data_IF_671678347571
#
_entry.id   IF_671678347571
#
_cell.length_a   1.000
_cell.length_b   1.000
_cell.length_c   1.000
_cell.angle_alpha   90.00
_cell.angle_beta   90.00
_cell.angle_gamma   90.00
#
_symmetry.space_group_name_H-M   'P 1'
#
loop_
_entity.id
_entity.type
_entity.pdbx_description
1 polymer ?
#
# COMPACT_ATOMS: atom_id res chain seq x y z
N UNK A 1 6.66 12.76 -31.41
CA UNK A 1 6.60 11.42 -31.18
C UNK A 1 4.77 10.95 -30.75
N UNK A 2 3.98 10.19 -31.66
CA UNK A 2 2.86 10.01 -31.24
C UNK A 2 2.82 8.96 -29.83
N UNK A 3 2.31 9.83 -28.42
CA UNK A 3 2.40 9.41 -27.14
C UNK A 3 1.17 9.01 -27.53
N UNK A 4 1.26 7.37 -27.18
CA UNK A 4 -0.12 6.66 -26.99
C UNK A 4 -1.06 6.83 -25.77
N UNK A 5 -2.39 7.47 -26.08
CA UNK A 5 -3.25 8.00 -24.51
C UNK A 5 -3.56 7.21 -24.03
N UNK A 6 -3.95 6.54 -22.79
CA UNK A 6 -4.95 6.14 -22.47
C UNK A 6 -6.15 6.57 -21.37
N UNK A 7 -7.16 5.46 -21.90
CA UNK A 7 -8.71 6.04 -21.72
C UNK A 7 -8.81 6.58 -20.45
N UNK A 8 -8.99 7.74 -19.56
CA UNK A 8 -9.07 8.29 -18.67
C UNK A 8 -10.32 7.02 -17.00
N UNK A 9 -11.11 6.44 -17.98
CA UNK A 9 -12.58 6.38 -18.20
C UNK A 9 -12.38 4.99 -17.46
N UNK A 10 -11.66 4.12 -17.97
CA UNK A 10 -11.14 2.63 -17.88
C UNK A 10 -10.52 2.59 -16.79
N UNK A 11 -9.41 3.11 -16.50
CA UNK A 11 -8.34 3.41 -14.94
C UNK A 11 -9.44 3.52 -13.74
N UNK A 12 -9.60 4.70 -14.15
CA UNK A 12 -11.02 5.08 -13.03
C UNK A 12 -11.97 4.27 -12.50
N UNK A 13 -12.83 3.57 -13.82
CA UNK A 13 -13.50 2.31 -12.81
C UNK A 13 -12.80 1.47 -12.36
N UNK A 14 -11.79 0.83 -13.24
CA UNK A 14 -10.97 -0.19 -12.36
C UNK A 14 -10.49 -0.20 -11.28
N UNK A 15 -9.95 1.28 -10.99
CA UNK A 15 -9.25 1.40 -9.68
C UNK A 15 -10.22 1.78 -8.97
N UNK A 16 -11.67 1.73 -9.18
CA UNK A 16 -12.71 1.95 -7.70
C UNK A 16 -13.73 0.68 -7.26
N UNK A 17 -13.16 0.01 -8.41
CA UNK A 17 -13.74 -1.59 -8.76
C UNK A 17 -12.85 -2.46 -7.71
N UNK A 18 -11.27 -1.81 -7.92
CA UNK A 18 -10.42 -2.53 -6.98
C UNK A 18 -10.44 -1.96 -5.28
N UNK A 19 -10.98 -0.76 -5.19
CA UNK A 19 -11.15 0.02 -3.93
C UNK A 19 -12.27 -0.69 -3.63
N UNK A 20 -13.16 -0.67 -4.22
CA UNK A 20 -14.87 -1.41 -3.67
C UNK A 20 -14.42 -2.89 -3.48
N UNK A 21 -13.81 -3.95 -3.56
CA UNK A 21 -13.49 -5.06 -3.79
C UNK A 21 -12.39 -5.31 -1.98
N UNK A 22 -11.76 -4.25 -2.23
CA UNK A 22 -10.84 -4.47 -0.79
C UNK A 22 -11.93 -3.39 0.94
N UNK A 23 -12.49 -2.92 0.43
CA UNK A 23 -13.65 -2.06 1.11
C UNK A 23 -14.30 -3.26 1.47
N UNK A 24 -15.11 -3.94 0.85
CA UNK A 24 -15.86 -5.01 1.26
C UNK A 24 -15.22 -6.20 2.25
N UNK A 25 -13.50 -6.97 1.60
CA UNK A 25 -12.93 -7.58 2.16
C UNK A 25 -13.05 -6.80 3.76
N UNK A 26 -12.56 -5.51 3.56
CA UNK A 26 -11.86 -5.24 4.95
C UNK A 26 -13.32 -4.98 5.76
N UNK A 27 -14.38 -4.59 5.65
CA UNK A 27 -15.83 -4.65 6.16
C UNK A 27 -15.98 -6.51 6.48
N UNK A 28 -15.60 -7.51 5.62
CA UNK A 28 -16.34 -8.64 6.09
C UNK A 28 -15.18 -9.03 7.08
N UNK A 29 -14.22 -8.81 7.44
CA UNK A 29 -13.17 -8.53 7.93
C UNK A 29 -13.24 -8.30 9.26
N UNK A 30 -13.46 -6.87 9.49
CA UNK A 30 -13.94 -6.39 10.50
C UNK A 30 -15.11 -6.66 11.56
N UNK A 31 -16.74 -7.50 10.49
CA UNK A 31 -17.71 -7.75 10.97
C UNK A 31 -17.26 -9.21 11.78
N UNK A 32 -16.47 -10.05 11.24
CA UNK A 32 -15.88 -11.45 12.05
C UNK A 32 -15.02 -10.92 13.26
N UNK A 33 -14.07 -10.22 13.17
CA UNK A 33 -13.43 -9.65 14.60
C UNK A 33 -13.87 -8.67 15.37
N UNK A 34 -15.17 -7.96 15.04
CA UNK A 34 -16.03 -7.49 16.47
C UNK A 34 -15.82 -6.19 15.53
N UNK A 35 -16.96 -5.69 15.64
CA UNK A 35 -17.33 -3.90 14.81
C UNK A 35 -17.98 -2.75 15.76
N UNK A 36 -18.46 -3.63 16.96
CA UNK A 36 -19.51 -2.93 17.78
C UNK A 36 -18.54 -1.92 18.77
N UNK A 37 -19.33 -1.35 19.46
CA UNK A 37 -18.73 -0.71 20.52
C UNK A 37 -19.45 -1.48 22.10
N UNK A 38 -18.49 -2.19 22.85
CA UNK A 38 -18.68 -3.13 24.10
C UNK A 38 -18.53 -1.80 25.45
N UNK A 39 -18.97 -2.69 25.99
CA UNK A 39 -19.29 -2.08 27.55
C UNK A 39 -17.64 -1.35 27.80
N UNK A 40 -16.62 -2.19 27.36
CA UNK A 40 -14.71 -1.79 27.92
C UNK A 40 -14.49 -1.17 26.75
N UNK A 41 -14.94 -0.13 25.53
CA UNK A 41 -14.45 0.26 24.17
C UNK A 41 -14.81 0.02 23.22
N UNK A 42 -14.56 0.33 22.00
CA UNK A 42 -14.48 -0.06 20.90
C UNK A 42 -14.22 -1.27 20.46
N UNK A 43 -14.32 -2.70 20.24
CA UNK A 43 -14.34 -3.79 19.30
C UNK A 43 -12.67 -3.64 18.38
N UNK A 44 -11.83 -4.08 18.19
CA UNK A 44 -10.82 -3.91 17.14
C UNK A 44 -11.09 -3.62 16.13
N UNK A 45 -12.40 -4.23 15.30
CA UNK A 45 -13.06 -3.93 14.27
C UNK A 45 -14.01 -2.72 13.83
N UNK A 46 -14.70 -1.84 15.07
CA UNK A 46 -15.29 -1.14 15.37
C UNK A 46 -14.52 0.52 13.72
N UNK A 47 -13.17 0.77 14.11
CA UNK A 47 -12.92 1.75 13.18
C UNK A 47 -12.79 1.24 11.87
N UNK A 48 -12.12 -0.09 12.03
CA UNK A 48 -12.06 -0.88 10.92
C UNK A 48 -12.96 -0.67 9.71
N UNK A 49 -14.10 -1.25 10.38
CA UNK A 49 -15.13 -1.12 9.87
C UNK A 49 -15.82 0.24 8.78
N UNK A 50 -16.03 1.60 9.94
CA UNK A 50 -16.18 2.07 8.93
C UNK A 50 -15.86 3.05 8.22
N UNK A 51 -14.09 2.60 8.32
CA UNK A 51 -13.20 3.08 7.03
C UNK A 51 -13.23 2.63 6.19
N UNK A 52 -13.75 1.26 5.80
CA UNK A 52 -14.07 0.29 5.06
C UNK A 52 -15.40 0.77 4.47
N UNK A 53 -16.32 0.89 5.30
CA UNK A 53 -17.83 1.68 4.59
C UNK A 53 -17.30 2.49 3.76
N UNK A 54 -16.49 3.64 4.39
CA UNK A 54 -16.35 5.12 3.16
C UNK A 54 -15.58 4.93 2.06
N UNK A 55 -14.86 3.64 2.07
CA UNK A 55 -14.13 3.09 1.10
C UNK A 55 -14.81 2.91 -0.26
N UNK A 56 -16.03 2.19 0.40
CA UNK A 56 -17.16 1.55 -0.13
C UNK A 56 -17.68 2.49 -1.13
N UNK A 57 -18.31 3.45 0.32
CA UNK A 57 -19.31 4.99 -0.60
C UNK A 57 -18.30 5.74 -1.21
N UNK A 58 -17.03 5.95 -0.69
CA UNK A 58 -16.02 6.82 -2.10
C UNK A 58 -16.12 6.56 -3.35
N UNK A 59 -15.20 4.76 -3.64
CA UNK A 59 -15.14 4.12 -4.36
C UNK A 59 -16.49 4.21 -5.61
N UNK A 60 -17.42 3.36 -4.92
CA UNK A 60 -18.79 3.74 -5.85
C UNK A 60 -19.16 5.36 -6.43
N UNK A 61 -19.22 6.14 -5.39
CA UNK A 61 -19.22 7.85 -5.85
C UNK A 61 -18.32 8.12 -7.24
N UNK A 62 -17.13 7.46 -7.16
CA UNK A 62 -16.09 7.65 -8.49
C UNK A 62 -16.84 6.98 -9.58
N UNK A 63 -17.16 6.03 -9.43
CA UNK A 63 -17.78 5.24 -10.31
C UNK A 63 -19.12 5.71 -11.32
N UNK A 64 -20.09 6.10 -10.30
CA UNK A 64 -21.07 6.78 -10.56
C UNK A 64 -20.76 7.89 -11.29
N UNK A 65 -19.44 8.59 -10.93
CA UNK A 65 -19.53 10.33 -11.12
C UNK A 65 -18.87 9.68 -12.75
N UNK A 66 -18.12 8.87 -13.27
CA UNK A 66 -17.86 8.37 -14.39
C UNK A 66 -18.79 7.87 -15.52
N UNK A 67 -19.43 7.19 -14.54
CA UNK A 67 -20.66 6.54 -15.96
C UNK A 67 -21.56 7.58 -15.87
N UNK A 68 -21.93 8.76 -15.03
CA UNK A 68 -22.63 9.75 -15.70
C UNK A 68 -21.93 10.30 -16.37
N UNK A 69 -20.69 11.02 -16.30
CA UNK A 69 -19.62 11.76 -17.41
C UNK A 69 -19.69 11.20 -18.28
N UNK A 70 -19.47 9.40 -18.50
CA UNK A 70 -19.41 9.09 -20.00
C UNK A 70 -20.52 9.50 -20.78
N UNK A 71 -21.91 9.47 -20.64
CA UNK A 71 -22.52 10.02 -22.01
C UNK A 71 -22.47 11.69 -21.70
N UNK A 72 -21.75 12.59 -21.50
CA UNK A 72 -21.22 13.83 -21.88
C UNK A 72 -20.36 14.29 -22.73
N UNK A 73 -19.30 13.38 -22.58
CA UNK A 73 -17.98 13.44 -22.81
C UNK A 73 -17.63 12.98 -23.92
N UNK A 74 -17.60 13.07 -25.53
CA UNK A 74 -17.24 12.29 -26.54
C UNK A 74 -15.55 12.46 -26.73
N UNK A 75 -15.16 11.24 -25.77
CA UNK A 75 -13.67 10.52 -25.72
C UNK A 75 -12.36 11.29 -25.80
N UNK A 76 -12.58 13.03 -25.25
CA UNK A 76 -11.20 13.99 -24.90
C UNK A 76 -10.38 14.01 -23.89
N UNK A 77 -11.07 13.03 -22.89
CA UNK A 77 -10.34 12.92 -21.54
C UNK A 77 -9.38 12.10 -20.91
N UNK A 78 -8.12 12.55 -21.39
CA UNK A 78 -6.38 12.06 -21.61
C UNK A 78 -6.38 11.80 -19.87
N UNK A 79 -6.05 10.91 -19.12
CA UNK A 79 -5.85 10.43 -17.88
C UNK A 79 -4.75 10.53 -17.12
N UNK A 80 -3.36 10.26 -18.42
CA UNK A 80 -2.04 10.84 -18.09
C UNK A 80 -1.69 10.40 -19.40
N UNK A 81 0.12 11.21 -19.16
CA UNK A 81 0.34 10.88 -20.53
C UNK A 81 1.34 9.34 -19.97
N UNK A 82 1.81 8.79 -21.02
CA UNK A 82 2.55 6.99 -20.70
C UNK A 82 3.74 7.40 -19.71
N UNK A 83 4.09 8.23 -19.95
CA UNK A 83 5.04 9.07 -19.21
C UNK A 83 5.33 9.06 -17.60
N UNK A 84 3.48 9.39 -17.17
CA UNK A 84 2.90 9.71 -15.80
C UNK A 84 2.59 8.02 -15.35
N UNK A 85 2.08 7.62 -16.47
CA UNK A 85 1.58 5.87 -16.05
C UNK A 85 2.97 5.55 -15.78
N UNK A 86 4.00 5.19 -16.52
CA UNK A 86 5.59 4.78 -16.10
C UNK A 86 6.29 5.22 -15.21
N UNK A 87 5.71 6.32 -14.59
CA UNK A 87 6.88 6.94 -13.37
C UNK A 87 6.11 6.18 -11.88
N UNK A 88 4.32 6.40 -12.45
CA UNK A 88 3.41 5.75 -10.82
C UNK A 88 4.08 4.23 -11.25
N UNK A 89 4.27 2.96 -11.89
CA UNK A 89 4.68 2.14 -12.45
C UNK A 89 6.20 2.12 -11.72
N UNK A 90 7.20 2.56 -11.75
CA UNK A 90 7.96 2.72 -10.93
C UNK A 90 8.59 2.49 -9.73
N UNK A 91 7.49 3.03 -8.89
CA UNK A 91 7.17 3.06 -7.73
C UNK A 91 6.17 2.01 -7.05
N UNK A 92 5.34 1.69 -7.85
CA UNK A 92 4.81 0.49 -7.53
C UNK A 92 5.42 -0.91 -7.22
N UNK A 93 5.34 -1.08 -8.38
CA UNK A 93 6.70 -2.90 -8.84
C UNK A 93 7.56 -2.94 -7.64
N UNK A 94 8.66 -2.19 -7.44
CA UNK A 94 8.81 -1.91 -6.09
C UNK A 94 8.41 -2.53 -5.16
N UNK A 95 7.47 -1.76 -4.70
CA UNK A 95 7.08 -1.76 -3.62
C UNK A 95 6.22 -2.86 -3.32
N UNK A 96 5.85 -3.94 -4.55
CA UNK A 96 5.21 -4.88 -4.47
C UNK A 96 6.11 -6.14 -4.14
N UNK A 97 7.25 -5.83 -4.87
CA UNK A 97 8.54 -6.74 -4.62
C UNK A 97 8.90 -6.73 -2.95
N UNK A 98 8.84 -5.18 -2.46
CA UNK A 98 8.42 -5.63 -0.98
C UNK A 98 7.74 -5.98 -0.37
N UNK A 99 6.36 -5.87 -0.55
CA UNK A 99 5.44 -6.70 0.27
C UNK A 99 5.54 -8.76 -0.12
N UNK A 100 6.03 -8.88 -1.32
CA UNK A 100 6.81 -10.24 -1.10
C UNK A 100 7.68 -10.81 -0.66
N UNK A 101 8.89 -9.48 -0.47
CA UNK A 101 9.84 -10.04 0.42
C UNK A 101 9.86 -10.01 2.03
N UNK A 102 8.67 -8.95 2.34
CA UNK A 102 8.53 -8.94 3.50
C UNK A 102 7.60 -10.76 4.55
N UNK A 103 7.17 -11.47 3.12
CA UNK A 103 6.44 -13.36 3.54
C UNK A 103 7.92 -13.70 3.91
N UNK A 104 9.00 -13.36 3.20
CA UNK A 104 10.21 -14.57 3.02
C UNK A 104 11.28 -14.40 3.86
N UNK A 105 11.59 -12.84 3.96
CA UNK A 105 12.88 -12.12 4.92
C UNK A 105 12.71 -11.37 6.18
N UNK A 106 11.36 -11.27 6.46
CA UNK A 106 10.73 -10.59 7.51
C UNK A 106 10.77 -9.40 7.18
N UNK A 107 9.94 -8.31 8.00
CA UNK A 107 9.82 -7.05 8.09
C UNK A 107 10.90 -6.11 7.84
N UNK A 108 11.95 -6.53 8.87
CA UNK A 108 12.91 -5.94 9.15
C UNK A 108 14.04 -5.77 8.13
N UNK A 109 14.30 -6.86 7.60
CA UNK A 109 15.60 -7.21 6.73
C UNK A 109 15.17 -6.65 5.27
N UNK A 110 13.98 -7.29 4.92
CA UNK A 110 13.32 -6.75 3.68
C UNK A 110 13.08 -5.04 3.74
N UNK A 111 12.57 -4.20 4.54
CA UNK A 111 12.84 -2.89 4.66
C UNK A 111 14.07 -2.37 4.74
N UNK A 112 15.41 -2.82 5.44
CA UNK A 112 16.66 -2.55 4.92
C UNK A 112 16.88 -2.98 3.62
N UNK A 113 16.66 -3.74 2.77
CA UNK A 113 17.09 -4.12 1.63
C UNK A 113 16.35 -3.09 0.07
N UNK A 114 14.84 -3.22 0.97
CA UNK A 114 14.22 -2.07 0.44
C UNK A 114 15.00 -0.23 -0.09
N UNK A 115 15.18 0.38 1.01
CA UNK A 115 15.36 1.03 1.58
C UNK A 115 16.47 1.71 0.43
N UNK A 116 17.52 0.47 1.38
CA UNK A 116 19.21 0.29 0.66
C UNK A 116 19.07 0.15 -1.22
N UNK A 117 18.15 -0.60 -1.83
CA UNK A 117 17.96 -0.61 -2.90
C UNK A 117 17.02 0.93 -3.53
N UNK A 118 16.21 1.26 -3.00
CA UNK A 118 15.66 2.61 -3.11
C UNK A 118 16.71 3.73 -3.80
N UNK A 119 17.34 3.87 -2.51
CA UNK A 119 18.75 5.14 -2.34
C UNK A 119 19.53 4.43 -3.73
N UNK A 120 19.91 3.54 -3.47
CA UNK A 120 20.49 3.70 -4.69
C UNK A 120 20.42 3.63 -6.17
N UNK A 121 18.89 3.01 -6.13
CA UNK A 121 18.25 2.97 -7.82
C UNK A 121 17.51 4.55 -8.68
N UNK A 122 17.26 4.84 -7.26
CA UNK A 122 16.10 6.14 -7.51
C UNK A 122 17.02 7.08 -7.01
N UNK A 123 17.36 7.02 -6.00
CA UNK A 123 18.17 8.35 -5.31
C UNK A 123 19.50 8.65 -5.65
N UNK A 124 20.19 7.98 -6.16
CA UNK A 124 22.10 7.51 -7.14
C UNK A 124 22.60 7.89 -5.75
N UNK A 125 22.19 7.36 -4.67
CA UNK A 125 23.51 7.59 -3.77
C UNK A 125 24.29 6.21 -3.68
N UNK A 126 25.65 6.48 -2.59
CA UNK A 126 26.51 5.22 -2.66
C UNK A 126 25.79 4.00 -2.08
N UNK A 127 26.12 2.64 -2.69
CA UNK A 127 25.68 1.79 -1.75
C UNK A 127 26.43 1.77 -0.38
N UNK A 128 27.53 2.08 0.27
CA UNK A 128 27.74 2.25 1.50
C UNK A 128 26.83 2.94 2.20
N UNK A 129 26.71 4.42 1.69
CA UNK A 129 25.75 5.28 2.58
C UNK A 129 24.11 4.51 2.26
N UNK A 130 23.90 3.74 1.21
CA UNK A 130 22.56 3.31 1.65
C UNK A 130 22.17 2.21 2.27
N UNK A 131 23.39 1.11 2.27
CA UNK A 131 23.18 0.40 3.14
C UNK A 131 23.33 0.86 5.04
N UNK A 132 23.73 1.70 4.90
CA UNK A 132 23.89 2.26 6.30
C UNK A 132 22.69 2.45 6.85
N UNK A 133 22.20 3.46 5.76
CA UNK A 133 20.93 4.28 6.32
C UNK A 133 19.59 3.24 6.40
N UNK A 134 19.87 2.14 5.32
CA UNK A 134 19.38 1.27 5.63
C UNK A 134 18.77 0.22 6.89
N UNK A 135 20.29 -0.14 7.56
CA UNK A 135 20.34 -1.11 8.24
C UNK A 135 19.79 -0.21 9.38
N UNK A 136 20.44 1.24 9.39
CA UNK A 136 20.00 2.46 10.63
C UNK A 136 18.36 2.12 10.86
N UNK A 137 17.72 2.08 9.79
CA UNK A 137 16.24 2.42 9.96
C UNK A 137 16.19 1.35 10.40
N UNK A 138 16.25 -0.20 9.87
CA UNK A 138 15.49 -1.15 10.18
C UNK A 138 16.06 -1.54 11.88
N UNK A 139 17.08 -1.12 12.07
CA UNK A 139 17.84 -1.35 13.65
C UNK A 139 16.98 -0.22 14.31
N UNK A 140 16.11 0.60 14.03
CA UNK A 140 15.33 1.82 15.03
C UNK A 140 14.17 1.33 15.37
N UNK A 141 13.94 0.93 14.18
CA UNK A 141 12.42 0.22 14.16
C UNK A 141 12.01 -1.23 14.66
N UNK A 142 13.33 -1.59 14.72
CA UNK A 142 13.28 -3.14 15.51
C UNK A 142 12.96 -2.97 16.78
N UNK A 143 13.91 -1.46 17.30
CA UNK A 143 14.48 -1.33 19.05
C UNK A 143 12.68 -0.39 19.19
N UNK A 144 12.13 0.05 18.51
CA UNK A 144 10.76 0.57 18.53
C UNK A 144 9.97 -0.20 18.68
N UNK A 145 9.45 -1.07 18.10
CA UNK A 145 8.48 -2.15 18.01
C UNK A 145 8.67 -3.21 18.74
N UNK A 146 9.72 -3.61 18.70
CA UNK A 146 9.96 -5.01 19.55
C UNK A 146 10.58 -4.83 21.22
N UNK A 147 11.25 -3.84 21.04
CA UNK A 147 11.68 -3.52 22.85
C UNK A 147 10.94 -2.39 23.27
N UNK A 148 10.40 -1.45 23.00
CA UNK A 148 10.02 -0.05 23.83
C UNK A 148 8.45 -0.50 23.26
N UNK A 149 7.71 -1.14 21.92
CA UNK A 149 6.17 -0.94 21.88
C UNK A 149 5.60 -2.43 22.70
N UNK A 150 6.66 -3.76 22.10
CA UNK A 150 6.32 -5.07 22.69
C UNK A 150 5.65 -5.48 21.32
N UNK A 151 5.49 -5.13 20.22
CA UNK A 151 4.66 -5.21 19.58
C UNK A 151 5.35 -6.21 18.00
N UNK A 152 5.29 -7.90 18.68
CA UNK A 152 5.94 -8.55 17.76
C UNK A 152 5.21 -8.34 16.09
N UNK A 153 6.15 -7.71 15.22
CA UNK A 153 5.93 -7.86 13.30
C UNK A 153 6.16 -8.78 12.98
N UNK A 154 6.34 -9.15 11.34
CA UNK A 154 6.48 -10.11 10.59
C UNK A 154 7.75 -10.68 10.80
N UNK A 155 8.67 -11.51 11.50
CA UNK A 155 10.08 -11.78 11.66
C UNK A 155 10.43 -12.74 10.36
N UNK A 156 11.82 -12.80 10.09
CA UNK A 156 12.33 -13.29 9.32
C UNK A 156 13.02 -14.23 9.68
N UNK A 157 14.12 -15.04 8.84
CA UNK A 157 14.70 -16.14 9.14
C UNK A 157 16.46 -15.41 10.31
N UNK A 158 16.76 -14.06 9.67
CA UNK A 158 17.97 -13.18 10.75
C UNK A 158 17.35 -13.19 12.09
N UNK A 159 15.99 -12.73 12.26
CA UNK A 159 15.64 -12.40 13.27
C UNK A 159 15.13 -14.20 14.35
N UNK A 160 14.75 -14.73 13.72
CA UNK A 160 14.81 -15.97 14.36
C UNK A 160 16.34 -16.72 14.62
N UNK A 161 17.24 -16.35 13.94
CA UNK A 161 18.38 -16.87 14.31
C UNK A 161 19.50 -16.00 15.23
N UNK A 162 18.25 -14.62 15.75
CA UNK A 162 19.10 -13.69 16.79
C UNK A 162 17.76 -14.45 18.38
N UNK A 163 17.30 -15.25 18.11
CA UNK A 163 16.31 -15.65 18.79
C UNK A 163 15.22 -14.68 19.34
N UNK A 164 14.48 -14.11 18.07
CA UNK A 164 13.26 -13.29 18.36
C UNK A 164 12.52 -13.92 17.34
#
# INVERSE_FOLDING_TARGET
MNERIIEQRWIEILIALCFTAVGVLVVVDSLRIGYRWASDGPEPGYFIFYIGCLLILGSLFVIAQTVKTWKQENGETSFAAVSEFKLMLLMLIPTCVYVVGVIFLGIYLASAIFVAAFMVWQGKYSLLQSSFIGVTLSVILFLLFEIWFLISLPKGPIEAMLGY
#
